data_IF_135950676217
#
_entry.id   IF_135950676217
#
_cell.length_a   1.000
_cell.length_b   1.000
_cell.length_c   1.000
_cell.angle_alpha   90.00
_cell.angle_beta   90.00
_cell.angle_gamma   90.00
#
_symmetry.space_group_name_H-M   'P 1'
#
loop_
_entity.id
_entity.type
_entity.pdbx_description
1 polymer ?
#
# COMPACT_ATOMS: atom_id res chain seq x y z
N UNK A 1 -2.73 23.24 16.04
CA UNK A 1 -1.33 22.87 15.37
C UNK A 1 -1.02 23.97 14.56
N UNK A 2 -0.15 24.55 14.72
CA UNK A 2 0.54 25.82 14.01
C UNK A 2 1.32 25.20 12.65
N UNK A 3 1.15 26.29 11.60
CA UNK A 3 0.99 25.67 10.23
C UNK A 3 2.48 25.78 9.89
N UNK A 4 3.91 26.10 10.59
CA UNK A 4 5.07 25.78 10.43
C UNK A 4 5.80 24.36 10.76
N UNK A 5 5.15 23.34 11.20
CA UNK A 5 6.01 22.33 11.32
C UNK A 5 6.08 21.47 10.21
N UNK A 6 5.59 21.87 8.97
CA UNK A 6 5.97 21.08 7.59
C UNK A 6 7.22 21.79 6.90
N UNK A 7 8.26 23.10 7.61
CA UNK A 7 8.83 24.11 7.21
C UNK A 7 9.96 23.32 7.97
N UNK A 8 10.21 22.49 8.67
CA UNK A 8 11.38 22.09 9.48
C UNK A 8 12.45 21.70 9.08
N UNK A 9 13.92 22.19 9.44
CA UNK A 9 14.78 21.25 8.62
C UNK A 9 15.06 19.86 8.43
N UNK A 10 15.24 19.18 7.46
CA UNK A 10 15.46 17.85 6.97
C UNK A 10 16.26 17.39 8.62
N UNK A 11 15.74 16.03 9.11
CA UNK A 11 17.06 15.33 10.02
C UNK A 11 17.87 14.70 9.98
N UNK A 12 19.12 15.03 9.35
CA UNK A 12 20.29 14.13 9.02
C UNK A 12 20.37 13.04 9.21
N UNK A 13 20.41 13.16 10.45
CA UNK A 13 21.04 11.94 11.14
C UNK A 13 20.13 10.77 11.09
N UNK A 14 20.66 9.70 10.70
CA UNK A 14 20.02 8.39 10.07
C UNK A 14 19.50 7.69 11.21
N UNK A 15 19.75 7.29 12.20
CA UNK A 15 19.22 6.92 13.65
C UNK A 15 18.15 8.04 14.04
N UNK A 16 17.60 8.81 13.58
CA UNK A 16 16.48 9.84 13.58
C UNK A 16 15.61 9.49 13.03
N UNK A 17 15.59 9.29 11.82
CA UNK A 17 14.58 9.17 10.77
C UNK A 17 14.03 7.57 10.97
N UNK A 18 12.69 7.58 10.36
CA UNK A 18 12.08 6.52 10.69
C UNK A 18 12.30 5.44 9.21
N UNK A 19 13.36 4.45 9.66
CA UNK A 19 14.22 3.77 8.44
C UNK A 19 13.42 3.03 7.90
N UNK A 20 12.03 2.06 8.66
CA UNK A 20 11.42 1.14 8.16
C UNK A 20 10.54 1.89 7.53
N UNK A 21 9.93 3.06 7.23
CA UNK A 21 9.36 3.41 6.40
C UNK A 21 9.72 4.12 5.36
N UNK A 22 11.11 4.19 5.67
CA UNK A 22 12.54 4.44 4.06
C UNK A 22 12.40 3.34 3.50
N UNK A 23 12.61 2.13 4.14
CA UNK A 23 12.96 1.27 3.55
C UNK A 23 12.01 0.45 2.41
N UNK A 24 10.56 1.00 3.16
CA UNK A 24 9.05 0.60 2.72
C UNK A 24 8.68 1.77 0.98
N UNK A 25 9.22 2.46 1.50
CA UNK A 25 9.11 3.59 0.08
C UNK A 25 9.94 3.90 -1.20
N UNK A 26 11.44 3.26 -0.68
CA UNK A 26 12.23 2.75 -1.74
C UNK A 26 11.42 1.18 -2.12
N UNK A 27 11.55 0.59 -1.78
CA UNK A 27 10.54 -0.87 -2.45
C UNK A 27 9.59 -0.50 -2.89
N UNK A 28 8.35 -0.04 -2.69
CA UNK A 28 7.33 0.70 -3.69
C UNK A 28 8.20 1.76 -5.26
N UNK A 29 9.13 2.26 -4.97
CA UNK A 29 9.47 3.21 -5.78
C UNK A 29 9.96 1.95 -7.19
N UNK A 30 11.10 0.75 -6.66
CA UNK A 30 11.69 -0.27 -6.96
C UNK A 30 10.76 -0.80 -8.00
N UNK A 31 9.45 -1.23 -6.85
CA UNK A 31 8.41 -2.18 -7.99
C UNK A 31 7.76 -1.37 -8.73
N UNK A 32 7.53 0.02 -8.98
CA UNK A 32 7.21 1.02 -9.63
C UNK A 32 7.86 1.23 -11.02
N UNK A 33 8.87 1.29 -10.97
CA UNK A 33 10.21 0.99 -11.97
C UNK A 33 10.18 -0.10 -12.56
N UNK A 34 10.32 -0.93 -11.64
CA UNK A 34 9.86 -2.61 -12.46
C UNK A 34 8.99 -2.93 -13.27
N UNK A 35 7.44 -2.19 -13.33
CA UNK A 35 6.37 -2.26 -13.72
C UNK A 35 6.13 -0.82 -14.64
N UNK A 36 6.64 -0.22 -15.77
CA UNK A 36 6.26 1.01 -16.25
C UNK A 36 4.72 1.08 -16.73
N UNK A 37 4.04 -0.39 -16.94
CA UNK A 37 2.51 0.30 -16.65
C UNK A 37 1.56 0.42 -15.97
N UNK A 38 2.51 0.26 -14.69
CA UNK A 38 1.67 0.47 -13.65
C UNK A 38 1.68 2.26 -13.01
N UNK A 39 2.74 3.34 -14.04
CA UNK A 39 2.65 4.43 -14.39
C UNK A 39 1.70 5.17 -15.21
N UNK A 40 1.17 4.63 -16.40
CA UNK A 40 -0.10 4.87 -16.93
C UNK A 40 -1.27 5.69 -16.21
N UNK A 41 -1.83 6.72 -17.08
CA UNK A 41 -2.52 7.59 -16.54
C UNK A 41 -3.93 7.10 -16.35
N UNK A 42 -4.40 5.99 -16.92
CA UNK A 42 -5.89 4.92 -16.57
C UNK A 42 -5.73 4.16 -15.29
N UNK A 43 -6.60 4.51 -14.64
CA UNK A 43 -6.54 3.52 -13.22
C UNK A 43 -8.49 3.23 -13.55
N UNK A 44 -8.96 1.84 -13.21
CA UNK A 44 -9.74 1.01 -13.28
C UNK A 44 -10.23 0.44 -12.23
N UNK A 45 -11.17 1.57 -11.60
CA UNK A 45 -11.98 0.98 -10.23
C UNK A 45 -12.62 -0.26 -9.97
N UNK A 46 -12.62 -1.53 -9.83
CA UNK A 46 -13.10 -1.90 -9.18
C UNK A 46 -14.04 -2.46 -8.16
N UNK A 47 -15.43 -2.88 -7.78
CA UNK A 47 -16.32 -3.21 -7.03
C UNK A 47 -15.78 -3.71 -6.04
N UNK A 48 -15.48 -3.57 -5.07
CA UNK A 48 -15.54 -4.93 -4.00
C UNK A 48 -16.34 -4.61 -2.99
N UNK A 49 -17.71 -5.47 -2.43
CA UNK A 49 -18.29 -5.93 -1.31
C UNK A 49 -17.69 -5.91 -0.77
N UNK A 50 -17.16 -4.94 0.43
CA UNK A 50 -16.65 -4.89 1.39
C UNK A 50 -16.45 -3.40 2.21
N UNK A 51 -17.11 -2.85 3.01
CA UNK A 51 -17.42 -1.65 3.93
C UNK A 51 -15.63 -0.85 4.09
N UNK A 52 -14.66 -1.57 3.79
CA UNK A 52 -13.18 -0.95 3.98
C UNK A 52 -12.37 -1.01 3.30
N UNK A 53 -12.55 -2.12 2.13
CA UNK A 53 -11.84 -2.92 0.90
C UNK A 53 -12.21 -1.84 -0.34
N UNK A 54 -11.39 -1.05 -0.91
CA UNK A 54 -11.65 -0.25 -2.28
C UNK A 54 -10.34 -1.13 -3.20
N UNK A 55 -10.92 -1.39 -4.51
CA UNK A 55 -9.80 -1.95 -5.46
C UNK A 55 -9.85 -0.97 -6.51
N UNK A 56 -8.84 -1.51 -7.28
CA UNK A 56 -8.58 -0.37 -8.49
C UNK A 56 -7.39 -1.86 -9.49
N UNK A 57 -7.51 -1.51 -10.69
CA UNK A 57 -6.84 -2.09 -11.53
C UNK A 57 -5.88 -1.10 -12.42
N UNK A 58 -4.64 -2.03 -12.49
CA UNK A 58 -3.61 -1.21 -13.63
C UNK A 58 -2.95 -2.07 -14.40
N UNK A 59 -3.02 -2.51 -15.67
CA UNK A 59 -2.73 -2.84 -16.53
C UNK A 59 -3.59 -4.51 -15.67
N UNK A 60 -2.84 -5.83 -16.11
CA UNK A 60 -3.40 -7.06 -15.50
C UNK A 60 -3.04 -6.89 -13.89
N UNK A 61 -2.78 -6.20 -13.10
CA UNK A 61 -2.86 -6.34 -11.96
C UNK A 61 -4.30 -5.45 -10.98
N UNK A 62 -4.53 -6.42 -10.02
CA UNK A 62 -5.40 -5.89 -9.37
C UNK A 62 -5.05 -5.16 -7.37
N UNK A 63 -5.52 -3.99 -7.46
CA UNK A 63 -4.95 -3.82 -6.39
C UNK A 63 -6.03 -3.68 -5.14
N UNK A 64 -5.96 -4.52 -3.78
CA UNK A 64 -7.04 -3.82 -2.63
C UNK A 64 -6.59 -3.32 -1.53
N UNK A 65 -6.98 -1.94 -1.57
CA UNK A 65 -6.73 -1.27 -0.26
C UNK A 65 -7.55 -1.52 1.03
N UNK A 66 -7.15 -2.13 2.28
CA UNK A 66 -8.13 -1.77 3.04
C UNK A 66 -8.05 -0.36 4.30
N UNK A 67 -8.48 0.23 4.13
CA UNK A 67 -8.62 1.29 5.11
C UNK A 67 -9.42 1.22 6.68
N UNK A 68 -8.83 0.33 7.04
CA UNK A 68 -8.99 -0.31 8.93
C UNK A 68 -7.62 -1.38 9.16
N UNK A 69 -7.80 -0.75 10.64
CA UNK A 69 -6.65 -1.73 11.24
C UNK A 69 -6.72 -2.73 11.45
N UNK A 70 -7.92 -3.73 10.76
CA UNK A 70 -8.49 -5.07 11.02
C UNK A 70 -8.46 -5.52 10.03
N UNK A 71 -7.97 -6.83 9.71
CA UNK A 71 -7.59 -7.82 8.93
C UNK A 71 -9.11 -8.14 8.04
N UNK A 72 -9.21 -7.97 6.49
CA UNK A 72 -9.94 -8.37 5.97
C UNK A 72 -10.44 -9.33 4.90
N UNK A 73 -11.52 -9.94 5.42
CA UNK A 73 -11.84 -10.71 4.17
C UNK A 73 -13.03 -10.75 3.40
N UNK A 74 -13.12 -10.85 2.19
CA UNK A 74 -14.04 -10.34 1.15
C UNK A 74 -13.76 -11.61 -0.32
N UNK A 75 -14.71 -11.64 -0.99
CA UNK A 75 -15.13 -12.25 -2.01
C UNK A 75 -14.67 -11.48 -3.27
N UNK A 76 -14.00 -11.76 -3.99
CA UNK A 76 -14.02 -11.04 -5.53
C UNK A 76 -13.51 -11.77 -6.71
N UNK A 77 -13.78 -12.11 -7.71
CA UNK A 77 -14.00 -12.64 -8.70
C UNK A 77 -14.36 -14.50 -8.58
N UNK A 78 -14.88 -14.94 -7.54
CA UNK A 78 -15.89 -16.23 -7.06
C UNK A 78 -14.79 -16.38 -5.85
N UNK A 79 -13.74 -15.97 -5.65
CA UNK A 79 -12.79 -16.46 -4.57
C UNK A 79 -12.84 -15.69 -3.45
N UNK A 80 -12.12 -16.52 -2.29
CA UNK A 80 -12.06 -15.72 -1.11
C UNK A 80 -10.35 -14.93 -1.37
N UNK A 81 -10.68 -13.68 -0.53
CA UNK A 81 -9.41 -13.35 -0.05
C UNK A 81 -9.42 -12.77 1.06
N UNK A 82 -7.75 -13.31 1.65
CA UNK A 82 -7.88 -12.73 3.35
C UNK A 82 -6.47 -11.97 3.44
N UNK A 83 -6.54 -10.63 3.80
CA UNK A 83 -5.31 -9.61 3.95
C UNK A 83 -5.41 -9.20 4.74
N UNK A 84 -3.99 -10.44 5.94
CA UNK A 84 -3.70 -9.34 7.39
C UNK A 84 -3.00 -8.23 6.83
N UNK A 85 -3.50 -6.99 7.80
CA UNK A 85 -3.48 -5.26 7.76
C UNK A 85 -1.67 -5.85 8.27
N UNK A 86 -0.78 -5.29 6.81
CA UNK A 86 0.24 -4.74 6.52
C UNK A 86 0.22 -3.43 6.78
N UNK A 87 -0.76 -2.67 8.07
CA UNK A 87 -0.08 -1.49 8.22
C UNK A 87 1.30 -1.44 9.24
N UNK A 88 1.91 -1.21 8.02
CA UNK A 88 2.93 -0.01 9.26
C UNK A 88 2.35 0.91 9.52
N UNK A 89 1.72 0.98 11.03
CA UNK A 89 1.74 2.02 11.78
C UNK A 89 2.66 3.39 11.44
N UNK A 90 2.44 4.16 10.89
CA UNK A 90 3.27 5.34 10.68
C UNK A 90 2.49 6.31 11.85
N UNK A 91 3.60 6.24 12.48
CA UNK A 91 3.34 6.95 14.18
C UNK A 91 2.37 8.60 13.88
N UNK A 92 1.91 8.69 13.43
CA UNK A 92 1.40 10.28 13.32
C UNK A 92 0.72 10.93 12.52
N UNK A 93 0.93 10.24 11.05
CA UNK A 93 0.65 11.14 10.04
C UNK A 93 -0.17 9.77 9.02
N UNK A 94 -1.29 10.45 8.93
CA UNK A 94 -2.59 9.90 7.72
C UNK A 94 -1.63 10.20 6.07
N UNK A 95 -1.08 9.42 6.29
CA UNK A 95 -1.10 9.17 4.45
C UNK A 95 -0.67 8.39 3.70
N UNK A 96 -2.11 7.84 2.58
CA UNK A 96 -2.09 6.54 1.84
C UNK A 96 -0.91 6.60 1.27
N UNK A 97 -0.66 5.01 0.80
CA UNK A 97 -0.01 4.31 -0.18
C UNK A 97 0.22 3.16 0.66
N UNK A 98 -0.28 1.96 0.58
CA UNK A 98 -0.84 0.67 1.08
C UNK A 98 -1.65 -0.44 0.28
N UNK A 99 -0.53 -0.93 -0.32
CA UNK A 99 -0.45 -2.76 -0.63
C UNK A 99 0.74 -3.68 -0.56
N UNK A 100 0.61 -4.67 -0.22
CA UNK A 100 1.01 -5.79 0.68
C UNK A 100 1.06 -6.55 -0.69
N UNK A 101 2.73 -6.93 -1.69
CA UNK A 101 3.02 -8.29 -1.72
C UNK A 101 3.51 -8.99 -0.35
N UNK A 102 2.25 -9.94 -0.70
CA UNK A 102 3.11 -11.06 -0.18
C UNK A 102 2.21 -12.58 -0.75
N UNK A 103 3.82 -13.06 -1.53
CA UNK A 103 4.15 -13.66 -2.87
C UNK A 103 3.80 -15.08 -1.84
N UNK A 104 2.97 -15.45 -2.10
CA UNK A 104 2.33 -17.10 -2.33
C UNK A 104 2.31 -17.99 -3.42
N UNK A 105 3.70 -17.76 -4.41
CA UNK A 105 4.12 -18.38 -4.97
C UNK A 105 4.39 -19.43 -4.38
N UNK A 106 3.88 -20.65 -3.68
CA UNK A 106 3.73 -21.80 -3.22
C UNK A 106 3.12 -22.95 -2.88
N UNK A 107 2.77 -23.23 -4.20
CA UNK A 107 1.49 -24.51 -4.53
C UNK A 107 1.39 -24.49 -5.60
N UNK A 108 2.13 -24.68 -6.54
CA UNK A 108 1.98 -25.08 -8.32
C UNK A 108 3.21 -25.69 -8.66
N UNK A 109 4.30 -26.17 -8.33
CA UNK A 109 5.52 -27.59 -8.59
C UNK A 109 5.49 -28.78 -7.97
#
# INVERSE_FOLDING_TARGET
MTLENNRKCMVWEENKQDLELRKFIRWLISLRKKHPQWCEASIQWKDVEHPTVIAYQRDNITFFLNNSEDTASFIYNGRVWKYLVSVMKLKGYLLLIFMIFKFLLGRLL
#
